data_IF_372689822230
#
_entry.id   IF_372689822230
#
_cell.length_a   1.000
_cell.length_b   1.000
_cell.length_c   1.000
_cell.angle_alpha   90.00
_cell.angle_beta   90.00
_cell.angle_gamma   90.00
#
_symmetry.space_group_name_H-M   'P 1'
#
loop_
_entity.id
_entity.type
_entity.pdbx_description
1 polymer ?
#
# COMPACT_ATOMS: atom_id res chain seq x y z
N UNK A 1 0.49 8.59 30.57
CA UNK A 1 -0.38 7.77 30.19
C UNK A 1 -0.76 8.59 28.66
N UNK A 2 -0.18 8.90 27.54
CA UNK A 2 -0.56 9.54 26.38
C UNK A 2 -1.46 9.34 25.86
N UNK A 3 -2.71 9.93 26.20
CA UNK A 3 -3.99 9.62 25.03
C UNK A 3 -3.52 9.54 23.32
N UNK A 4 -4.14 8.65 22.83
CA UNK A 4 -3.99 8.32 21.31
C UNK A 4 -5.18 9.32 20.79
N UNK A 5 -4.53 10.42 21.05
CA UNK A 5 -5.96 11.77 20.14
C UNK A 5 -5.59 11.60 19.16
N UNK A 6 -7.03 11.32 18.71
CA UNK A 6 -7.18 11.36 16.77
C UNK A 6 -6.85 12.98 16.46
N UNK A 7 -5.76 13.67 16.34
CA UNK A 7 -5.79 14.66 16.56
C UNK A 7 -5.18 15.09 14.65
N UNK A 8 -5.01 14.36 14.09
CA UNK A 8 -4.81 14.82 12.69
C UNK A 8 -6.33 14.74 11.85
N UNK A 9 -6.26 15.92 11.38
CA UNK A 9 -7.23 16.02 10.68
C UNK A 9 -7.45 15.94 8.94
N UNK A 10 -8.61 15.75 8.55
CA UNK A 10 -8.30 15.00 6.98
C UNK A 10 -9.43 16.54 6.78
N UNK A 11 -9.11 17.67 5.99
CA UNK A 11 -10.03 17.90 5.22
C UNK A 11 -10.39 17.88 3.58
N UNK A 12 -11.70 17.67 3.19
CA UNK A 12 -12.11 16.87 2.08
C UNK A 12 -13.38 18.39 1.57
N UNK A 13 -12.90 18.64 0.29
CA UNK A 13 -14.32 19.43 -0.26
C UNK A 13 -14.97 18.02 -0.86
N UNK A 14 -16.15 18.59 -1.12
CA UNK A 14 -17.15 17.73 -1.67
C UNK A 14 -18.27 19.00 -2.22
N UNK A 15 -19.04 18.38 -3.57
CA UNK A 15 -19.86 19.34 -3.71
C UNK A 15 -21.79 18.44 -3.07
N UNK A 16 -22.43 18.75 -3.48
CA UNK A 16 -23.85 18.64 -2.41
C UNK A 16 -24.33 17.41 -2.63
N UNK A 17 -24.16 17.13 -4.36
CA UNK A 17 -24.47 15.84 -4.41
C UNK A 17 -23.88 14.92 -4.14
N UNK A 18 -22.63 14.75 -3.67
CA UNK A 18 -21.50 13.58 -3.58
C UNK A 18 -21.78 13.43 -2.08
N UNK A 19 -21.93 14.79 -1.56
CA UNK A 19 -22.51 15.21 0.22
C UNK A 19 -23.98 14.09 0.54
N UNK A 20 -24.91 14.76 -0.21
CA UNK A 20 -26.24 13.86 0.09
C UNK A 20 -25.81 12.05 -0.24
N UNK A 21 -25.02 11.74 -1.22
CA UNK A 21 -24.43 10.45 -1.35
C UNK A 21 -24.13 9.71 0.02
N UNK A 22 -23.05 10.92 0.68
CA UNK A 22 -22.46 10.11 1.72
C UNK A 22 -23.36 9.84 2.73
N UNK A 23 -24.25 11.32 2.91
CA UNK A 23 -25.29 10.76 4.31
C UNK A 23 -26.30 9.89 4.29
N UNK A 24 -26.59 9.62 2.84
CA UNK A 24 -27.55 8.57 2.88
C UNK A 24 -26.48 6.81 2.82
N UNK A 25 -25.19 6.86 2.52
CA UNK A 25 -24.67 5.46 2.55
C UNK A 25 -24.66 5.73 4.29
N UNK A 26 -24.23 6.40 4.90
CA UNK A 26 -23.71 6.41 5.80
C UNK A 26 -24.91 6.05 6.75
N UNK A 27 -25.97 6.88 6.29
CA UNK A 27 -27.80 6.83 7.02
C UNK A 27 -27.51 4.85 7.09
N UNK A 28 -27.49 4.51 6.01
CA UNK A 28 -27.78 3.00 5.89
C UNK A 28 -27.17 2.36 6.67
N UNK A 29 -25.80 2.80 6.65
CA UNK A 29 -24.69 1.72 7.78
C UNK A 29 -24.82 2.05 8.76
N UNK A 30 -25.86 2.83 9.72
CA UNK A 30 -25.63 3.23 10.93
C UNK A 30 -24.68 3.73 11.54
N UNK A 31 -23.87 4.43 10.59
CA UNK A 31 -22.84 5.46 11.40
C UNK A 31 -22.68 7.00 10.75
N UNK A 32 -21.89 7.67 11.58
CA UNK A 32 -21.41 8.95 10.65
C UNK A 32 -21.14 9.01 9.57
N UNK A 33 -21.01 10.19 9.11
CA UNK A 33 -20.62 10.28 7.39
C UNK A 33 -18.79 10.17 7.62
N UNK A 34 -18.38 10.88 8.40
CA UNK A 34 -16.81 11.28 8.96
C UNK A 34 -16.58 9.60 9.01
N UNK A 35 -17.15 8.64 9.81
CA UNK A 35 -16.92 7.50 10.25
C UNK A 35 -16.87 6.70 8.67
N UNK A 36 -17.74 7.08 8.38
CA UNK A 36 -17.96 5.83 6.65
C UNK A 36 -16.92 6.48 6.10
N UNK A 37 -16.84 7.29 5.66
CA UNK A 37 -15.78 7.98 4.93
C UNK A 37 -14.47 7.50 5.05
N UNK A 38 -13.62 7.87 6.44
CA UNK A 38 -12.62 7.53 6.68
C UNK A 38 -12.35 5.64 7.11
N UNK A 39 -13.50 5.29 7.13
CA UNK A 39 -13.50 3.49 6.85
C UNK A 39 -13.59 3.28 5.71
N UNK A 40 -14.09 3.68 4.68
CA UNK A 40 -13.97 3.33 3.71
C UNK A 40 -12.87 3.80 2.47
N UNK A 41 -12.14 4.56 3.22
CA UNK A 41 -11.01 5.76 2.82
C UNK A 41 -9.61 4.52 3.37
N UNK A 42 -9.49 3.71 4.77
CA UNK A 42 -8.58 3.39 5.28
C UNK A 42 -8.39 1.63 4.22
N UNK A 43 -9.94 1.26 4.04
CA UNK A 43 -10.01 0.10 3.39
C UNK A 43 -9.45 0.25 1.90
N UNK A 44 -9.58 0.67 1.35
CA UNK A 44 -9.18 1.42 0.02
C UNK A 44 -7.55 1.81 -0.15
N UNK A 45 -7.04 2.21 1.11
CA UNK A 45 -5.41 2.66 1.24
C UNK A 45 -4.96 1.28 1.39
N UNK A 46 -5.71 0.34 2.38
CA UNK A 46 -4.83 -0.90 2.63
C UNK A 46 -4.59 -1.88 1.60
N UNK A 47 -5.88 -1.88 0.38
CA UNK A 47 -5.74 -2.43 -0.94
C UNK A 47 -4.92 -2.13 -1.24
N UNK A 48 -4.69 -0.41 -1.82
CA UNK A 48 -3.68 -0.18 -2.48
C UNK A 48 -2.21 -0.42 -2.07
N UNK A 49 -1.25 -0.10 -0.88
CA UNK A 49 -0.85 -0.36 -0.29
C UNK A 49 -0.20 -1.90 -0.51
N UNK A 50 -1.44 -2.77 -0.06
CA UNK A 50 -1.48 -4.20 -0.23
C UNK A 50 -0.60 -4.91 -1.87
N UNK A 51 -1.10 -3.89 -3.00
CA UNK A 51 -1.20 -4.58 -4.06
C UNK A 51 0.73 -4.02 -4.52
N UNK A 52 0.77 -2.96 -3.57
CA UNK A 52 2.29 -2.26 -4.26
C UNK A 52 3.31 -3.44 -3.54
N UNK A 53 3.18 -3.39 -2.42
CA UNK A 53 4.22 -3.82 -1.35
C UNK A 53 4.01 -5.66 -1.42
N UNK A 54 2.96 -6.38 -1.87
CA UNK A 54 2.74 -7.62 -1.79
C UNK A 54 3.04 -8.63 -2.98
N UNK A 55 3.80 -9.23 -3.31
CA UNK A 55 4.45 -10.37 -4.32
C UNK A 55 3.74 -11.51 -4.08
N UNK A 56 2.72 -11.68 -5.17
CA UNK A 56 2.02 -13.00 -5.16
C UNK A 56 2.62 -13.48 -6.35
N UNK A 57 3.23 -15.04 -5.52
CA UNK A 57 3.77 -15.92 -6.88
C UNK A 57 2.79 -16.78 -7.07
N UNK A 58 3.10 -17.43 -8.07
CA UNK A 58 2.21 -18.74 -8.63
C UNK A 58 2.99 -19.60 -7.90
N UNK A 59 2.38 -20.99 -8.16
CA UNK A 59 3.34 -22.36 -7.11
C UNK A 59 4.72 -22.40 -7.64
N UNK A 60 4.73 -22.54 -9.27
CA UNK A 60 5.75 -22.90 -9.80
C UNK A 60 6.52 -21.81 -9.59
N UNK A 61 6.09 -20.32 -9.03
CA UNK A 61 7.37 -19.16 -9.28
C UNK A 61 7.67 -19.32 -7.59
N UNK A 62 6.72 -19.91 -6.49
CA UNK A 62 6.99 -19.68 -5.53
C UNK A 62 8.24 -20.91 -5.35
N UNK A 63 8.32 -22.00 -5.84
CA UNK A 63 9.35 -23.46 -5.76
C UNK A 63 10.49 -22.72 -6.49
N UNK A 64 10.67 -22.03 -7.71
CA UNK A 64 11.39 -21.38 -8.35
C UNK A 64 12.33 -20.11 -7.55
N UNK A 65 11.83 -19.45 -6.93
CA UNK A 65 12.15 -18.52 -5.66
C UNK A 65 12.47 -18.97 -4.21
N UNK A 66 11.69 -20.19 -4.00
CA UNK A 66 12.86 -21.03 -2.92
C UNK A 66 13.99 -21.49 -3.59
N UNK A 67 13.50 -22.58 -4.39
CA UNK A 67 15.13 -22.96 -4.56
C UNK A 67 16.46 -21.64 -4.64
N UNK A 68 15.96 -20.56 -5.53
CA UNK A 68 17.22 -19.58 -5.68
C UNK A 68 17.85 -18.70 -4.58
N UNK A 69 16.44 -19.07 -3.24
CA UNK A 69 17.18 -18.45 -1.41
C UNK A 69 17.71 -20.08 -1.33
N UNK A 70 17.80 -21.00 -1.59
CA UNK A 70 18.80 -22.16 -1.20
C UNK A 70 19.85 -22.14 -1.77
N UNK A 71 19.84 -22.27 -2.98
CA UNK A 71 21.10 -22.14 -4.28
C UNK A 71 21.32 -20.84 -4.62
N UNK A 72 21.77 -19.91 -4.25
CA UNK A 72 21.96 -18.52 -4.43
C UNK A 72 23.10 -18.63 -5.74
N UNK A 73 22.71 -18.45 -6.78
CA UNK A 73 23.24 -17.96 -8.04
C UNK A 73 24.57 -16.86 -7.86
N UNK A 74 25.60 -17.19 -8.55
CA UNK A 74 27.14 -16.27 -8.50
C UNK A 74 26.34 -15.00 -9.79
N UNK A 75 26.76 -13.84 -9.14
CA UNK A 75 26.69 -12.52 -10.16
C UNK A 75 27.40 -12.49 -11.08
N UNK A 76 26.69 -12.47 -12.29
CA UNK A 76 26.97 -12.75 -13.40
C UNK A 76 27.86 -11.55 -13.76
N UNK A 77 28.89 -11.66 -14.91
CA UNK A 77 30.03 -10.10 -15.07
C UNK A 77 29.15 -9.17 -15.35
N UNK A 78 27.42 -9.12 -15.46
CA UNK A 78 26.67 -7.61 -16.50
C UNK A 78 26.18 -7.76 -14.71
N UNK A 79 26.41 -7.92 -13.87
CA UNK A 79 26.07 -7.81 -12.56
C UNK A 79 26.67 -6.95 -11.59
N UNK A 80 27.93 -7.49 -11.89
CA UNK A 80 29.56 -7.20 -11.56
C UNK A 80 29.65 -5.88 -11.92
N UNK A 81 29.63 -5.40 -13.28
CA UNK A 81 29.83 -3.76 -14.01
C UNK A 81 28.63 -2.89 -13.82
N UNK A 82 27.27 -3.41 -13.66
CA UNK A 82 26.15 -2.68 -13.55
C UNK A 82 26.56 -2.25 -11.93
N UNK A 83 27.06 -3.28 -10.62
CA UNK A 83 27.18 -2.79 -9.60
C UNK A 83 28.86 -1.84 -9.25
N UNK A 84 29.77 -1.87 -10.13
CA UNK A 84 30.61 -1.30 -10.43
C UNK A 84 30.20 0.36 -10.79
N UNK A 85 29.37 0.37 -12.11
CA UNK A 85 28.76 1.36 -12.15
C UNK A 85 27.95 2.27 -11.75
N UNK A 86 26.96 1.81 -10.95
CA UNK A 86 26.58 2.14 -9.58
C UNK A 86 27.33 2.94 -8.71
N UNK A 87 28.09 2.55 -8.17
CA UNK A 87 28.94 2.74 -7.16
C UNK A 87 29.55 4.05 -7.93
N UNK A 88 30.17 4.57 -9.02
CA UNK A 88 31.00 5.83 -9.31
C UNK A 88 29.88 7.34 -9.72
N UNK A 89 28.29 6.92 -9.54
CA UNK A 89 27.36 7.76 -9.11
C UNK A 89 26.73 8.10 -8.29
N UNK A 90 26.72 6.88 -7.33
CA UNK A 90 26.44 7.20 -5.83
C UNK A 90 27.57 8.16 -5.04
N UNK A 91 28.53 8.65 -5.16
CA UNK A 91 29.25 10.15 -4.92
C UNK A 91 28.93 11.08 -5.35
#
# INVERSE_FOLDING_TARGET
MTSLAKDVRLHIRCDQEIRRLLDKAAAYAHMSVSEFVLRNAVEQAQSVVQAHEAITLSHDDFAAFLHALDAPAQANPALQRAFARHAKYAQ
#
